data_IF_351493203841
#
_entry.id   IF_351493203841
#
_cell.length_a   1.000
_cell.length_b   1.000
_cell.length_c   1.000
_cell.angle_alpha   90.00
_cell.angle_beta   90.00
_cell.angle_gamma   90.00
#
_symmetry.space_group_name_H-M   'P 1'
#
loop_
_entity.id
_entity.type
_entity.pdbx_description
1 polymer ?
#
# COMPACT_ATOMS: atom_id res chain seq x y z
N UNK A 1 23.73 10.32 15.62
CA UNK A 1 22.69 9.19 15.76
C UNK A 1 21.36 9.49 16.77
N UNK A 2 22.03 9.84 17.98
CA UNK A 2 20.65 9.61 19.06
C UNK A 2 19.90 10.97 18.27
N UNK A 3 19.81 11.83 17.82
CA UNK A 3 18.78 12.97 16.91
C UNK A 3 17.76 11.65 16.34
N UNK A 4 18.80 11.22 15.05
CA UNK A 4 17.71 10.02 14.31
C UNK A 4 16.84 9.54 14.85
N UNK A 5 17.78 8.14 16.11
CA UNK A 5 16.41 7.58 16.53
C UNK A 5 15.45 8.12 17.35
N UNK A 6 15.85 9.57 17.71
CA UNK A 6 14.71 10.30 18.79
C UNK A 6 13.20 9.98 17.71
N UNK A 7 13.97 10.67 16.49
CA UNK A 7 12.71 11.35 15.41
C UNK A 7 12.20 9.69 14.92
N UNK A 8 12.74 8.63 14.65
CA UNK A 8 12.11 7.59 14.76
C UNK A 8 11.46 6.91 15.62
N UNK A 9 11.57 6.96 16.43
CA UNK A 9 10.87 6.81 18.05
C UNK A 9 9.33 6.77 17.84
N UNK A 10 9.47 9.04 17.94
CA UNK A 10 8.35 9.49 18.20
C UNK A 10 7.46 8.98 16.96
N UNK A 11 7.75 8.78 15.89
CA UNK A 11 7.68 8.41 14.33
C UNK A 11 6.73 7.33 14.90
N UNK A 12 7.19 6.16 15.26
CA UNK A 12 6.67 4.79 15.56
C UNK A 12 5.31 5.33 16.74
N UNK A 13 5.70 6.43 17.60
CA UNK A 13 4.97 6.37 18.66
C UNK A 13 3.70 6.95 18.16
N UNK A 14 3.76 8.33 17.16
CA UNK A 14 2.82 8.68 16.21
C UNK A 14 1.56 7.47 15.83
N UNK A 15 2.45 6.36 15.10
CA UNK A 15 1.85 5.79 14.22
C UNK A 15 0.81 4.42 15.00
N UNK A 16 1.43 4.40 16.01
CA UNK A 16 0.68 3.63 17.05
C UNK A 16 -0.62 4.39 17.67
N UNK A 17 -0.97 5.46 17.62
CA UNK A 17 -2.63 6.10 17.81
C UNK A 17 -3.36 6.29 16.32
N UNK A 18 -2.55 6.18 15.51
CA UNK A 18 -3.65 5.78 14.11
C UNK A 18 -4.73 5.05 14.68
N UNK A 19 -5.64 6.05 15.07
CA UNK A 19 -7.12 4.91 14.51
C UNK A 19 -7.72 4.83 13.65
N UNK A 20 -8.00 3.96 13.02
CA UNK A 20 -8.56 3.72 11.85
C UNK A 20 -9.91 3.57 11.76
N UNK A 21 -10.23 5.31 11.77
CA UNK A 21 -11.38 5.81 12.09
C UNK A 21 -11.97 5.20 10.31
N UNK A 22 -13.43 4.70 10.32
CA UNK A 22 -14.33 3.50 9.11
C UNK A 22 -14.36 5.02 8.52
N UNK A 23 -13.52 5.16 7.76
CA UNK A 23 -14.59 6.51 6.58
C UNK A 23 -14.84 5.25 5.32
N UNK A 24 -15.49 5.75 4.92
CA UNK A 24 -16.12 5.26 3.74
C UNK A 24 -16.12 5.85 2.25
N UNK A 25 -14.39 6.27 2.81
CA UNK A 25 -13.91 7.06 1.63
C UNK A 25 -13.30 6.16 0.70
N UNK A 26 -13.12 5.82 -0.59
CA UNK A 26 -12.56 4.97 -1.57
C UNK A 26 -11.00 5.36 -1.84
N UNK A 27 -10.09 4.77 -1.78
CA UNK A 27 -8.43 4.70 -2.36
C UNK A 27 -8.61 5.80 -3.88
N UNK A 28 -8.08 7.50 -3.11
CA UNK A 28 -8.14 8.51 -4.36
C UNK A 28 -6.90 7.29 -5.56
N UNK A 29 -6.83 8.22 -6.78
CA UNK A 29 -5.95 7.98 -7.75
C UNK A 29 -4.36 8.46 -7.25
N UNK A 30 -4.50 9.55 -6.48
CA UNK A 30 -3.36 10.07 -5.87
C UNK A 30 -2.97 9.33 -4.80
N UNK A 31 -3.46 8.79 -4.23
CA UNK A 31 -2.99 7.57 -3.18
C UNK A 31 -2.69 6.34 -3.76
N UNK A 32 -3.41 5.80 -4.36
CA UNK A 32 -2.52 4.80 -5.61
C UNK A 32 -1.19 4.86 -6.19
N UNK A 33 -0.96 6.38 -6.92
CA UNK A 33 0.10 6.65 -7.59
C UNK A 33 1.20 6.99 -6.13
N UNK A 34 0.88 7.67 -5.10
CA UNK A 34 1.83 7.51 -3.80
C UNK A 34 2.20 5.95 -3.96
N UNK A 35 1.35 5.10 -3.71
CA UNK A 35 1.84 3.63 -3.27
C UNK A 35 2.43 2.93 -4.39
N UNK A 36 2.09 3.00 -5.29
CA UNK A 36 2.93 3.08 -6.71
C UNK A 36 4.19 3.72 -6.41
N UNK A 37 4.87 4.78 -6.47
CA UNK A 37 5.96 5.43 -6.31
C UNK A 37 7.05 4.44 -5.07
N UNK A 38 6.28 4.62 -4.02
CA UNK A 38 6.63 4.37 -2.96
C UNK A 38 7.23 2.65 -3.42
N UNK A 39 6.88 2.03 -3.53
CA UNK A 39 7.27 0.89 -4.42
C UNK A 39 8.23 0.68 -5.16
N UNK A 40 8.02 1.71 -6.19
CA UNK A 40 9.45 1.27 -7.09
C UNK A 40 10.48 2.37 -6.63
N UNK A 41 10.46 3.08 -5.28
CA UNK A 41 11.52 3.43 -4.88
C UNK A 41 12.13 2.67 -4.03
N UNK A 42 11.79 1.93 -3.12
CA UNK A 42 11.88 1.13 -2.28
C UNK A 42 12.40 -0.22 -2.73
N UNK A 43 12.19 -0.59 -4.12
CA UNK A 43 12.42 -1.65 -4.58
C UNK A 43 13.78 -0.93 -5.60
N UNK A 44 13.60 -0.12 -5.59
CA UNK A 44 14.92 0.58 -6.75
C UNK A 44 16.55 0.48 -5.66
N UNK A 45 16.54 0.59 -4.89
CA UNK A 45 17.61 0.71 -4.07
C UNK A 45 18.15 2.49 -3.91
N UNK A 46 17.77 3.51 -5.18
CA UNK A 46 18.12 4.50 -4.81
C UNK A 46 18.03 5.23 -3.53
N UNK A 47 17.03 5.60 -3.14
CA UNK A 47 16.67 6.37 -2.03
C UNK A 47 17.38 5.74 -0.89
N UNK A 48 18.10 4.77 -0.66
CA UNK A 48 18.42 3.87 -0.15
C UNK A 48 20.51 4.19 -0.06
N UNK A 49 20.56 4.21 -1.07
CA UNK A 49 22.11 4.67 -2.27
C UNK A 49 22.46 6.29 -1.55
N UNK A 50 21.67 6.82 -1.30
CA UNK A 50 21.47 8.28 -0.90
C UNK A 50 21.44 8.17 0.79
N UNK A 51 20.59 7.51 1.24
CA UNK A 51 20.52 7.49 2.77
C UNK A 51 21.93 6.86 3.71
N UNK A 52 22.36 5.69 2.74
CA UNK A 52 23.78 5.47 3.26
C UNK A 52 24.71 6.60 2.81
N UNK A 53 24.96 7.49 2.08
CA UNK A 53 26.04 8.56 1.47
C UNK A 53 25.91 9.42 2.70
N UNK A 54 24.52 9.67 3.20
CA UNK A 54 24.23 10.66 4.08
C UNK A 54 24.38 10.05 5.95
N UNK A 55 24.32 8.99 6.08
CA UNK A 55 24.29 7.99 7.51
C UNK A 55 26.15 8.18 7.83
N UNK A 56 26.63 7.68 6.84
CA UNK A 56 27.82 7.34 6.73
C UNK A 56 28.94 8.47 6.16
N UNK A 57 29.88 8.97 7.30
CA UNK A 57 30.48 9.61 7.02
C UNK A 57 31.83 9.52 6.01
N UNK A 58 32.48 10.84 5.18
CA UNK A 58 32.91 10.44 4.16
C UNK A 58 34.53 9.62 4.24
N UNK A 59 34.95 9.92 6.09
CA UNK A 59 36.01 9.12 6.36
C UNK A 59 36.49 7.99 5.75
N UNK A 60 35.59 7.35 6.52
CA UNK A 60 35.12 5.74 5.91
C UNK A 60 35.40 5.28 4.51
N UNK A 61 35.09 5.85 3.36
CA UNK A 61 35.30 5.83 2.09
C UNK A 61 36.49 5.63 1.34
N UNK A 62 37.23 6.34 2.13
CA UNK A 62 38.54 6.59 1.70
C UNK A 62 39.96 6.14 2.11
N UNK A 63 39.67 5.56 3.66
CA UNK A 63 40.82 5.29 4.30
C UNK A 63 40.96 3.38 3.83
N UNK A 64 42.76 3.62 3.21
CA UNK A 64 43.27 2.63 2.65
C UNK A 64 42.99 1.69 4.01
N UNK A 65 42.36 1.27 4.16
CA UNK A 65 42.25 0.18 5.45
C UNK A 65 44.11 -1.32 4.91
N UNK A 66 45.09 -1.16 5.80
CA UNK A 66 45.96 -2.23 6.01
C UNK A 66 45.17 -3.83 5.68
N UNK A 67 45.81 -4.74 5.66
CA UNK A 67 45.27 -5.96 5.24
C UNK A 67 44.74 -6.74 6.00
N UNK A 68 44.90 -6.27 7.52
CA UNK A 68 44.39 -7.39 8.76
C UNK A 68 42.78 -6.67 8.88
N UNK A 69 42.80 -5.29 8.39
CA UNK A 69 41.18 -4.84 8.30
C UNK A 69 40.25 -5.28 7.10
N UNK A 70 40.82 -5.75 5.92
CA UNK A 70 40.19 -6.66 4.93
C UNK A 70 39.23 -7.36 5.06
N UNK A 71 39.58 -7.96 6.30
CA UNK A 71 38.84 -9.54 6.76
C UNK A 71 37.63 -9.18 7.35
N UNK A 72 37.72 -8.07 8.35
CA UNK A 72 36.36 -6.90 9.08
C UNK A 72 36.14 -6.43 8.19
N UNK A 73 36.42 -5.64 7.79
CA UNK A 73 35.34 -4.88 6.39
C UNK A 73 34.63 -5.77 5.38
N UNK A 74 34.97 -6.84 4.80
CA UNK A 74 34.11 -7.64 4.36
C UNK A 74 33.57 -8.80 4.87
N UNK A 75 33.55 -8.96 6.22
CA UNK A 75 32.39 -9.45 6.91
C UNK A 75 31.30 -8.54 7.22
N UNK A 76 31.59 -7.18 7.22
CA UNK A 76 31.18 -6.08 7.94
C UNK A 76 29.79 -5.54 6.20
N UNK A 77 30.63 -5.44 5.52
CA UNK A 77 29.89 -5.32 3.92
C UNK A 77 29.02 -6.12 3.46
N UNK A 78 29.47 -7.39 3.73
CA UNK A 78 28.42 -9.05 3.40
C UNK A 78 27.52 -8.68 3.93
N UNK A 79 27.47 -8.55 5.75
CA UNK A 79 26.55 -7.98 6.62
C UNK A 79 25.50 -7.57 6.34
N UNK A 80 26.19 -5.81 5.60
CA UNK A 80 25.61 -4.48 5.48
C UNK A 80 24.39 -5.40 4.09
N UNK A 81 24.98 -5.87 3.31
CA UNK A 81 24.26 -5.95 2.03
C UNK A 81 23.05 -7.18 2.15
N UNK A 82 23.52 -8.52 3.32
CA UNK A 82 22.50 -9.11 3.75
C UNK A 82 21.41 -8.78 4.43
N UNK A 83 21.28 -7.09 5.13
CA UNK A 83 20.61 -7.20 6.27
C UNK A 83 19.79 -5.66 5.24
N UNK A 84 20.41 -5.03 4.57
CA UNK A 84 19.56 -4.37 3.00
C UNK A 84 18.59 -4.93 2.45
N UNK A 85 19.01 -6.56 2.42
CA UNK A 85 17.65 -7.68 1.59
C UNK A 85 16.77 -7.36 2.49
N UNK A 86 17.17 -7.22 3.74
CA UNK A 86 16.38 -8.37 4.79
C UNK A 86 15.26 -7.28 5.23
N UNK A 87 15.62 -5.99 5.81
CA UNK A 87 14.62 -5.51 5.59
C UNK A 87 13.89 -4.20 4.84
N UNK A 88 14.55 -3.77 3.69
CA UNK A 88 13.93 -3.96 2.14
C UNK A 88 12.55 -4.81 1.70
N UNK A 89 13.78 -6.15 1.38
CA UNK A 89 12.38 -7.32 1.33
C UNK A 89 11.30 -7.04 2.57
N UNK A 90 11.22 -6.80 3.75
CA UNK A 90 9.77 -6.93 4.41
C UNK A 90 9.27 -5.72 4.12
N UNK A 91 9.68 -4.79 4.16
CA UNK A 91 9.32 -3.40 4.00
C UNK A 91 8.87 -3.40 2.67
N UNK A 92 9.54 -3.67 1.40
CA UNK A 92 8.47 -3.94 0.05
C UNK A 92 7.44 -5.17 -0.43
N UNK A 93 7.47 -6.16 0.49
CA UNK A 93 6.70 -6.93 1.11
C UNK A 93 5.57 -6.37 1.24
N UNK A 94 4.91 -5.60 2.01
CA UNK A 94 4.33 -4.54 2.98
C UNK A 94 3.89 -3.90 2.05
N UNK A 95 4.66 -3.02 0.96
CA UNK A 95 3.68 -2.31 0.29
C UNK A 95 3.23 -2.79 -0.77
N UNK A 96 4.06 -4.04 -1.55
CA UNK A 96 3.53 -4.51 -2.69
C UNK A 96 2.08 -5.41 -2.01
N UNK A 97 1.73 -5.46 -0.87
CA UNK A 97 0.32 -6.34 -0.46
C UNK A 97 -1.04 -5.06 -0.86
N UNK A 98 -0.55 -4.04 -0.47
CA UNK A 98 -1.27 -2.61 -0.08
C UNK A 98 -1.67 -2.56 -1.73
N UNK A 99 -0.28 -2.69 -2.63
CA UNK A 99 -0.57 -1.77 -4.01
C UNK A 99 -1.62 -3.23 -5.12
N UNK A 100 -1.41 -4.43 -3.90
CA UNK A 100 -2.27 -5.52 -4.49
C UNK A 100 -3.80 -5.76 -3.87
N UNK A 101 -3.82 -4.91 -3.06
CA UNK A 101 -5.44 -4.66 -2.31
C UNK A 101 -5.51 -3.60 -2.66
N UNK A 102 -5.24 -2.36 -3.08
CA UNK A 102 -5.56 -0.93 -3.74
C UNK A 102 -5.89 -1.37 -5.24
N UNK A 103 -5.09 -2.69 -6.19
CA UNK A 103 -5.90 -2.90 -7.33
C UNK A 103 -7.20 -3.46 -7.17
N UNK A 104 -7.26 -4.68 -6.64
CA UNK A 104 -8.85 -5.17 -6.25
C UNK A 104 -9.33 -4.46 -5.41
N UNK A 105 -9.78 -3.28 -5.19
CA UNK A 105 -10.44 -2.73 -4.73
C UNK A 105 -10.71 -1.59 -6.46
N UNK A 106 -9.96 -0.89 -6.47
CA UNK A 106 -10.43 -0.68 -8.72
C UNK A 106 -10.67 -1.10 -9.44
N UNK A 107 -10.62 -2.35 -9.34
CA UNK A 107 -11.42 -3.28 -9.95
C UNK A 107 -12.62 -3.70 -9.86
N UNK A 108 -12.83 -3.40 -8.56
CA UNK A 108 -14.63 -3.77 -8.08
C UNK A 108 -15.21 -2.85 -8.37
N UNK A 109 -14.36 -1.21 -8.15
CA UNK A 109 -15.11 0.01 -8.48
C UNK A 109 -15.45 -0.18 -9.82
N UNK A 110 -14.83 -0.37 -10.71
CA UNK A 110 -15.27 -0.23 -12.19
C UNK A 110 -16.34 -1.30 -12.46
N UNK A 111 -16.79 -2.31 -11.93
CA UNK A 111 -17.51 -3.53 -12.09
C UNK A 111 -18.40 -3.33 -11.52
N UNK A 112 -18.91 -2.10 -10.14
CA UNK A 112 -20.03 -1.51 -9.15
C UNK A 112 -20.44 -0.14 -10.19
N UNK A 113 -19.35 0.57 -11.12
CA UNK A 113 -19.71 1.26 -11.93
C UNK A 113 -20.38 1.28 -13.28
N UNK A 114 -19.91 0.10 -13.85
CA UNK A 114 -20.26 -0.61 -14.71
C UNK A 114 -21.68 -0.89 -14.94
N UNK A 115 -22.14 -1.51 -13.82
CA UNK A 115 -23.59 -2.48 -13.30
C UNK A 115 -24.53 -1.26 -12.40
N UNK A 116 -23.71 -0.20 -12.26
CA UNK A 116 -24.99 0.97 -12.20
C UNK A 116 -25.35 1.36 -13.08
N UNK A 117 -24.34 1.90 -14.59
CA UNK A 117 -24.61 2.43 -15.30
C UNK A 117 -25.42 1.90 -16.00
N UNK A 118 -25.55 0.55 -15.99
CA UNK A 118 -26.74 -0.36 -16.97
C UNK A 118 -27.64 -0.62 -16.02
N UNK A 119 -27.92 -0.28 -14.88
CA UNK A 119 -29.33 0.02 -14.36
C UNK A 119 -29.97 0.89 -14.70
N UNK A 120 -29.14 2.54 -14.83
CA UNK A 120 -29.73 3.45 -14.60
C UNK A 120 -30.51 3.63 -16.05
N UNK A 121 -29.39 3.11 -17.29
CA UNK A 121 -29.99 3.06 -18.55
C UNK A 121 -31.28 2.27 -18.96
N UNK A 122 -31.47 1.40 -17.94
CA UNK A 122 -32.78 0.22 -17.81
C UNK A 122 -33.98 1.64 -17.38
N UNK A 123 -33.83 1.77 -16.25
CA UNK A 123 -34.34 2.77 -15.58
C UNK A 123 -35.00 3.87 -16.28
N UNK A 124 -34.31 4.12 -17.03
CA UNK A 124 -34.48 5.27 -18.21
C UNK A 124 -35.09 4.94 -19.58
N UNK A 125 -35.29 3.89 -19.88
CA UNK A 125 -35.63 3.03 -20.88
C UNK A 125 -36.91 2.59 -20.49
N UNK A 126 -37.40 2.46 -19.00
CA UNK A 126 -38.56 1.94 -18.48
C UNK A 126 -39.38 3.41 -17.97
N UNK A 127 -38.73 4.05 -17.91
CA UNK A 127 -39.60 5.99 -17.78
C UNK A 127 -40.17 6.15 -19.07
N UNK A 128 -39.56 6.07 -19.91
CA UNK A 128 -40.03 6.01 -21.58
C UNK A 128 -40.80 5.40 -21.86
N UNK A 129 -40.91 3.73 -21.39
CA UNK A 129 -41.95 3.37 -21.82
C UNK A 129 -43.17 3.68 -20.77
N UNK A 130 -43.22 3.82 -19.91
CA UNK A 130 -44.38 3.85 -19.05
C UNK A 130 -45.18 5.36 -19.43
N UNK A 131 -44.13 6.56 -20.02
CA UNK A 131 -44.66 7.51 -20.53
C UNK A 131 -45.54 6.92 -21.53
N UNK A 132 -45.04 6.13 -22.50
CA UNK A 132 -45.97 5.82 -23.43
C UNK A 132 -47.22 4.99 -23.61
N UNK A 133 -47.04 4.00 -22.51
CA UNK A 133 -48.17 3.75 -21.82
C UNK A 133 -49.05 4.36 -20.91
N UNK A 134 -49.22 5.69 -20.59
CA UNK A 134 -49.70 6.13 -20.08
C UNK A 134 -51.17 5.99 -19.61
N UNK A 135 -52.32 7.10 -18.54
CA UNK A 135 -53.46 6.69 -18.56
C UNK A 135 -54.54 6.40 -19.90
N UNK A 136 -54.08 6.51 -20.75
CA UNK A 136 -55.47 6.62 -21.88
C UNK A 136 -54.87 5.80 -22.69
N UNK A 137 -53.92 5.08 -22.62
CA UNK A 137 -53.70 4.03 -23.90
C UNK A 137 -54.54 2.55 -24.25
N UNK A 138 -55.38 3.19 -25.29
CA UNK A 138 -56.51 2.06 -25.90
C UNK A 138 -55.43 0.16 -25.99
N UNK A 139 -56.00 -0.91 -25.19
CA UNK A 139 -55.52 -1.89 -25.95
C UNK A 139 -56.11 -2.64 -26.94
N UNK A 140 -54.71 -2.73 -28.15
CA UNK A 140 -55.46 -2.95 -29.21
C UNK A 140 -55.83 -4.48 -28.95
N UNK A 141 -57.12 -4.87 -28.89
CA UNK A 141 -57.37 -6.34 -29.09
C UNK A 141 -57.07 -6.86 -30.50
N UNK A 142 -56.41 -7.89 -30.54
CA UNK A 142 -56.14 -9.02 -31.23
C UNK A 142 -55.12 -10.30 -30.93
N UNK A 143 -56.04 -11.56 -30.29
CA UNK A 143 -54.95 -13.22 -30.73
C UNK A 143 -54.15 -12.87 -28.79
N UNK A 144 -54.83 -14.11 -28.26
CA UNK A 144 -54.08 -15.56 -27.65
C UNK A 144 -52.84 -15.80 -27.63
N UNK A 145 -52.47 -15.58 -26.69
CA UNK A 145 -51.47 -15.95 -25.68
C UNK A 145 -50.79 -15.28 -24.74
N UNK A 146 -50.99 -15.66 -23.86
CA UNK A 146 -50.48 -15.17 -22.41
C UNK A 146 -49.56 -13.55 -22.20
N UNK A 147 -50.63 -12.89 -22.37
CA UNK A 147 -50.12 -11.29 -22.78
C UNK A 147 -49.71 -10.96 -21.12
N UNK A 148 -48.09 -11.26 -20.83
CA UNK A 148 -47.86 -10.88 -19.15
C UNK A 148 -48.10 -9.00 -20.13
N UNK A 149 -48.08 -7.91 -19.33
CA UNK A 149 -47.76 -6.75 -19.07
C UNK A 149 -46.58 -6.70 -19.58
N UNK A 150 -46.17 -5.57 -20.47
CA UNK A 150 -45.04 -5.33 -21.01
C UNK A 150 -44.08 -4.48 -20.21
N UNK A 151 -44.78 -3.52 -19.36
CA UNK A 151 -44.15 -2.70 -18.04
C UNK A 151 -44.07 -3.51 -17.32
N UNK A 152 -44.88 -4.87 -16.83
CA UNK A 152 -44.24 -5.45 -15.26
C UNK A 152 -43.50 -6.13 -16.02
N UNK A 153 -43.05 -7.08 -16.70
CA UNK A 153 -41.74 -7.20 -17.31
C UNK A 153 -40.68 -6.39 -17.48
N UNK A 154 -40.71 -5.52 -17.75
CA UNK A 154 -39.64 -4.69 -17.39
C UNK A 154 -39.42 -4.09 -16.53
N UNK A 155 -40.07 -3.68 -15.31
CA UNK A 155 -40.10 -3.46 -14.13
C UNK A 155 -39.43 -4.22 -13.22
N UNK A 156 -39.53 -6.12 -13.83
CA UNK A 156 -39.35 -7.18 -13.13
C UNK A 156 -37.64 -7.06 -13.25
N UNK A 157 -37.56 -7.20 -14.43
CA UNK A 157 -35.91 -6.43 -15.29
C UNK A 157 -35.43 -5.48 -14.36
N UNK A 158 -35.51 -4.21 -14.37
CA UNK A 158 -35.24 -3.20 -13.59
C UNK A 158 -34.58 -3.33 -12.50
N UNK A 159 -35.75 -4.26 -11.41
CA UNK A 159 -35.59 -4.55 -9.92
C UNK A 159 -34.22 -5.55 -10.26
N UNK A 160 -33.94 -6.95 -10.95
CA UNK A 160 -33.09 -7.52 -11.34
C UNK A 160 -31.44 -6.94 -11.02
N UNK A 161 -31.33 -6.10 -12.16
CA UNK A 161 -30.70 -5.52 -12.34
C UNK A 161 -30.32 -4.30 -10.69
N UNK A 162 -31.16 -4.01 -10.59
CA UNK A 162 -30.98 -2.87 -9.16
C UNK A 162 -30.48 -3.72 -8.26
N UNK A 163 -30.81 -4.98 -7.71
CA UNK A 163 -30.17 -5.99 -6.91
C UNK A 163 -28.47 -6.21 -7.34
N UNK A 164 -28.30 -6.43 -8.71
CA UNK A 164 -26.85 -6.71 -9.12
C UNK A 164 -26.34 -5.15 -8.79
N UNK A 165 -26.45 -4.01 -9.33
CA UNK A 165 -25.78 -2.93 -8.44
C UNK A 165 -25.32 -2.44 -7.29
N UNK A 166 -26.52 -2.84 -6.51
CA UNK A 166 -26.15 -3.06 -5.03
C UNK A 166 -25.66 -3.77 -4.36
N UNK A 167 -25.71 -4.98 -4.94
CA UNK A 167 -24.75 -6.26 -4.77
C UNK A 167 -23.27 -5.89 -4.82
N UNK A 168 -22.92 -5.79 -6.04
CA UNK A 168 -21.43 -4.99 -6.31
C UNK A 168 -20.78 -3.35 -6.06
N UNK A 169 -21.94 -2.68 -5.55
CA UNK A 169 -21.28 -1.63 -4.65
C UNK A 169 -21.39 -1.97 -3.29
N UNK A 170 -22.47 -3.16 -2.46
CA UNK A 170 -21.22 -3.50 -1.50
C UNK A 170 -20.49 -4.19 -1.25
N UNK A 171 -19.66 -4.75 -2.00
CA UNK A 171 -18.81 -6.06 -2.54
C UNK A 171 -17.71 -4.56 -2.66
N UNK A 172 -18.05 -3.50 -3.33
CA UNK A 172 -16.92 -2.09 -3.52
C UNK A 172 -16.59 -1.61 -1.82
N UNK A 173 -17.63 -1.29 -1.27
CA UNK A 173 -17.60 -0.67 0.13
C UNK A 173 -16.87 -1.90 1.04
N UNK A 174 -17.13 -3.07 1.19
CA UNK A 174 -15.97 -4.21 2.01
C UNK A 174 -14.96 -3.81 1.55
N UNK A 175 -14.32 -3.99 0.52
CA UNK A 175 -13.03 -3.55 -0.10
C UNK A 175 -12.00 -2.33 0.16
N UNK A 176 -13.03 -1.58 0.36
CA UNK A 176 -12.67 0.01 0.86
C UNK A 176 -12.63 -0.49 2.08
N UNK A 177 -12.62 -0.57 3.18
CA UNK A 177 -12.64 -1.13 4.46
C UNK A 177 -11.93 -2.00 4.44
N UNK A 178 -11.62 -2.66 3.51
CA UNK A 178 -10.51 -3.88 3.64
C UNK A 178 -8.89 -3.19 3.49
N UNK A 179 -9.21 -2.71 2.56
CA UNK A 179 -7.94 -1.47 2.25
C UNK A 179 -7.20 -0.31 3.32
N UNK A 180 -8.54 0.13 3.79
CA UNK A 180 -8.17 1.06 4.80
C UNK A 180 -7.04 0.34 5.99
N UNK A 181 -8.33 -0.43 6.44
CA UNK A 181 -7.49 -1.48 7.50
C UNK A 181 -5.96 -2.02 7.31
N UNK A 182 -5.79 -2.60 5.86
CA UNK A 182 -4.93 -3.10 5.70
C UNK A 182 -3.94 -2.69 5.40
N UNK A 183 -4.08 -1.04 5.09
CA UNK A 183 -2.61 -0.06 4.73
C UNK A 183 -2.25 0.26 6.50
N UNK A 184 -3.34 0.80 7.35
CA UNK A 184 -3.48 1.54 9.09
C UNK A 184 -2.35 0.18 9.24
N UNK A 185 -2.93 -1.04 9.50
CA UNK A 185 -2.20 -1.90 9.97
C UNK A 185 -0.66 -2.37 9.72
N UNK A 186 -0.47 -2.80 8.40
CA UNK A 186 0.69 -2.46 7.79
C UNK A 186 1.63 -1.31 8.40
N UNK A 187 1.50 -0.31 7.99
CA UNK A 187 2.35 1.29 8.43
C UNK A 187 2.05 0.53 10.31
N UNK A 188 1.35 0.74 10.90
CA UNK A 188 1.26 0.39 12.01
C UNK A 188 2.09 -1.21 12.58
N UNK A 189 2.75 -1.93 12.06
CA UNK A 189 3.37 -3.13 12.52
C UNK A 189 4.44 -2.92 11.51
N UNK A 190 4.38 -2.91 10.41
CA UNK A 190 5.12 -2.82 9.92
C UNK A 190 6.59 -1.56 9.59
N UNK A 191 6.39 -0.52 10.05
CA UNK A 191 7.42 0.88 10.41
C UNK A 191 7.45 0.22 11.50
N UNK A 192 7.43 -0.06 12.82
CA UNK A 192 7.98 0.07 13.94
C UNK A 192 9.41 -1.22 13.71
N UNK A 193 9.03 -2.45 13.19
CA UNK A 193 10.20 -3.29 12.40
C UNK A 193 10.80 -2.92 11.93
N UNK A 194 10.34 -1.76 10.65
CA UNK A 194 11.48 -0.93 10.00
C UNK A 194 12.92 -0.25 10.74
N UNK A 195 12.00 0.42 11.92
CA UNK A 195 13.20 0.89 12.33
C UNK A 195 13.78 0.44 13.66
N UNK A 196 12.91 -0.36 14.37
CA UNK A 196 13.80 -1.82 15.46
C UNK A 196 15.49 -2.10 14.52
N UNK A 197 14.68 -2.27 13.19
CA UNK A 197 16.24 -3.25 12.39
C UNK A 197 16.98 -2.10 12.15
N UNK A 198 16.52 -0.80 12.18
CA UNK A 198 17.42 0.22 11.50
C UNK A 198 18.49 0.48 13.44
N UNK A 199 17.42 0.87 14.00
CA UNK A 199 18.38 1.24 15.39
C UNK A 199 19.12 -0.10 15.86
N UNK A 200 18.83 -1.20 15.60
CA UNK A 200 19.71 -2.44 16.25
C UNK A 200 21.30 -2.23 15.11
N UNK A 201 20.33 -1.83 13.92
CA UNK A 201 21.77 -2.32 13.00
C UNK A 201 22.50 -0.84 13.38
N UNK A 202 22.04 0.42 13.41
CA UNK A 202 23.23 1.59 13.85
C UNK A 202 24.22 1.59 15.51
N UNK A 203 23.46 0.71 15.85
CA UNK A 203 24.09 0.00 17.53
C UNK A 203 25.63 -0.86 16.86
N UNK A 204 25.36 -1.65 15.86
CA UNK A 204 25.76 -2.86 15.48
C UNK A 204 27.28 -2.41 14.98
N UNK A 205 27.02 -1.25 14.23
CA UNK A 205 27.76 -0.41 13.60
C UNK A 205 28.87 0.17 14.42
N UNK A 206 28.06 0.84 15.07
CA UNK A 206 28.55 2.07 16.22
C UNK A 206 29.93 0.77 17.11
N UNK A 207 29.46 -0.37 17.18
CA UNK A 207 30.30 -1.38 18.22
C UNK A 207 31.36 -2.10 17.31
N UNK A 208 31.09 -2.08 16.01
CA UNK A 208 31.93 -2.30 15.33
C UNK A 208 33.52 -1.52 14.61
N UNK A 209 32.87 -0.43 14.75
CA UNK A 209 34.00 1.10 14.42
C UNK A 209 34.58 1.15 15.76
N UNK A 210 33.59 1.12 17.02
CA UNK A 210 34.51 1.44 18.16
C UNK A 210 35.71 0.43 18.16
N UNK A 211 35.62 -0.87 17.92
CA UNK A 211 36.04 -2.22 18.28
C UNK A 211 37.32 -1.64 17.45
N UNK A 212 37.74 -1.42 16.15
CA UNK A 212 38.33 -0.89 14.67
C UNK A 212 38.85 0.02 15.67
N UNK A 213 38.83 0.70 16.15
CA UNK A 213 39.50 2.44 16.34
C UNK A 213 40.44 2.27 17.68
N UNK A 214 39.19 1.31 18.73
CA UNK A 214 40.37 0.69 19.94
C UNK A 214 41.51 0.07 19.29
N UNK A 215 41.11 -0.88 18.62
CA UNK A 215 42.58 -1.69 18.00
C UNK A 215 43.83 -0.77 17.37
N UNK A 216 42.94 0.27 16.68
CA UNK A 216 43.91 1.01 16.19
C UNK A 216 44.68 1.66 17.19
N UNK A 217 43.91 2.33 17.73
CA UNK A 217 44.88 3.25 19.21
C UNK A 217 45.72 2.51 20.23
N UNK A 218 45.54 0.99 20.23
CA UNK A 218 46.42 0.54 21.20
C UNK A 218 47.26 -0.11 20.53
N UNK A 219 47.63 -0.34 19.10
CA UNK A 219 48.46 -0.71 18.12
C UNK A 219 49.89 0.74 18.04
N UNK A 220 49.37 2.05 18.02
CA UNK A 220 50.40 2.51 18.02
C UNK A 220 50.57 3.09 19.33
N UNK A 221 50.38 2.02 20.39
CA UNK A 221 50.98 2.59 21.96
C UNK A 221 51.94 1.60 22.12
N UNK A 222 52.14 0.37 21.01
CA UNK A 222 53.29 -0.42 21.40
C UNK A 222 54.48 0.01 20.64
N UNK A 223 54.56 0.59 20.04
CA UNK A 223 55.73 1.07 19.30
C UNK A 223 56.32 2.77 19.55
N UNK A 224 56.15 2.80 20.95
CA UNK A 224 57.06 3.79 21.91
C UNK A 224 58.02 3.44 22.95
#
# INVERSE_FOLDING_TARGET
MYESHQVQTHIVQQLKYLNPIPSTEPTSEIHRQSTLQLEFEAGSGSAFSSLAKTQFPEPVRNQEFTPFAKSGTMQLIEFLTKWHLKGIKSFLTVIHAIVVQQAEEHKQKKKSESAFKEFEKKVAELRSLESKYGPYSMPETSSTTRNKDPVAEKRAKVEILRAKAEEEKSKHEKLISVTRSMTTNNLQMGFPHAFQAMVGFSSVCMNAFESIFNQAKNADQEHV
#
